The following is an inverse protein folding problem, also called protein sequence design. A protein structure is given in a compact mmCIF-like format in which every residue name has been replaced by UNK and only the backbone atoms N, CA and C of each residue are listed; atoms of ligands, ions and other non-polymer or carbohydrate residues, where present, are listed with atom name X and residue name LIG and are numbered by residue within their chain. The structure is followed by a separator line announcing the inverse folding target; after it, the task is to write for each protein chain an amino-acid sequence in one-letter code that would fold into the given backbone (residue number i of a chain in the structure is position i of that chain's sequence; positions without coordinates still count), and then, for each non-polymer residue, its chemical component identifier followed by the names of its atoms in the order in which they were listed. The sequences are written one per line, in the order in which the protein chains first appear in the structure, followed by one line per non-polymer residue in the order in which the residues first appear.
data_IF_957516603455
#
_entry.id   IF_957516603455
#
_cell.length_a   1.000
_cell.length_b   1.000
_cell.length_c   1.000
_cell.angle_alpha   90.00
_cell.angle_beta   90.00
_cell.angle_gamma   90.00
#
_symmetry.space_group_name_H-M   'P 1'
#
loop_
_entity.id
_entity.type
_entity.pdbx_description
1 polymer ?
#
# COMPACT_ATOMS: atom_id res chain seq x y z
N UNK A 1 34.67 -35.04 -13.06
CA UNK A 1 33.86 -33.89 -13.87
C UNK A 1 32.39 -33.84 -13.77
N UNK A 2 31.62 -34.99 -14.51
CA UNK A 2 30.04 -35.32 -15.12
C UNK A 2 28.88 -34.39 -13.80
N UNK A 3 30.03 -35.03 -12.49
CA UNK A 3 28.68 -34.57 -11.32
C UNK A 3 28.61 -33.46 -10.87
N UNK A 4 29.79 -32.54 -11.20
CA UNK A 4 30.33 -31.01 -10.88
C UNK A 4 28.93 -30.46 -11.61
N UNK A 5 29.57 -30.34 -12.92
CA UNK A 5 28.23 -30.24 -13.70
C UNK A 5 26.74 -29.81 -13.36
N UNK A 6 26.05 -31.00 -13.01
CA UNK A 6 24.61 -31.16 -12.32
C UNK A 6 24.67 -30.11 -11.09
N UNK A 7 25.60 -30.09 -10.20
CA UNK A 7 25.12 -29.42 -9.11
C UNK A 7 25.41 -27.75 -9.43
N UNK A 8 25.83 -27.41 -10.61
CA UNK A 8 26.24 -26.23 -10.66
C UNK A 8 24.98 -25.81 -11.45
N UNK A 9 24.20 -27.08 -12.22
CA UNK A 9 23.02 -26.47 -12.92
C UNK A 9 21.68 -26.31 -11.97
N UNK A 10 21.68 -26.59 -10.46
CA UNK A 10 20.92 -26.70 -9.99
C UNK A 10 20.51 -25.56 -9.06
N UNK A 11 21.86 -24.43 -8.63
CA UNK A 11 22.19 -23.41 -8.10
C UNK A 11 21.49 -22.21 -8.80
N UNK A 12 21.35 -22.04 -10.05
CA UNK A 12 20.37 -20.99 -11.01
C UNK A 12 18.88 -20.70 -10.67
N UNK A 13 18.47 -21.76 -10.11
CA UNK A 13 16.71 -21.84 -9.61
C UNK A 13 16.28 -21.47 -8.47
N UNK A 14 17.18 -20.83 -7.47
CA UNK A 14 16.74 -19.66 -6.67
C UNK A 14 16.73 -18.31 -7.28
N UNK A 15 15.71 -18.39 -8.22
CA UNK A 15 14.64 -17.08 -8.46
C UNK A 15 14.13 -16.62 -7.72
N UNK A 16 14.43 -15.33 -7.37
CA UNK A 16 13.89 -13.75 -6.51
C UNK A 16 12.41 -14.61 -6.19
N UNK A 17 12.55 -14.64 -4.77
CA UNK A 17 10.95 -14.39 -4.35
C UNK A 17 10.68 -13.37 -4.92
N UNK A 18 9.72 -12.88 -5.99
CA UNK A 18 8.88 -11.84 -5.87
C UNK A 18 8.43 -11.44 -4.63
N UNK A 19 8.44 -10.95 -3.73
CA UNK A 19 8.04 -10.55 -2.62
C UNK A 19 6.46 -10.43 -3.02
N UNK A 20 5.75 -10.99 -3.07
CA UNK A 20 4.04 -10.61 -2.68
C UNK A 20 4.08 -9.15 -2.57
N UNK A 21 2.92 -8.14 -3.02
CA UNK A 21 2.42 -7.03 -2.44
C UNK A 21 2.73 -6.92 -0.81
N UNK A 22 3.40 -6.43 -0.45
CA UNK A 22 3.54 -6.37 0.91
C UNK A 22 2.20 -5.86 1.84
N UNK A 23 1.25 -6.23 2.53
CA UNK A 23 0.33 -5.75 2.71
C UNK A 23 0.73 -5.94 4.63
N UNK A 24 -0.41 -4.42 4.93
CA UNK A 24 0.04 -4.16 6.62
C UNK A 24 -1.46 -3.78 7.05
N UNK A 25 -2.07 -4.22 8.10
CA UNK A 25 -2.69 -3.80 8.45
C UNK A 25 -2.95 -2.54 9.85
N UNK A 26 -3.29 -1.41 9.56
CA UNK A 26 -2.66 -0.39 10.48
C UNK A 26 -4.37 -0.01 11.13
N UNK A 27 -4.51 0.14 12.16
CA UNK A 27 -5.69 0.42 13.11
C UNK A 27 -5.57 2.23 13.56
N UNK A 28 -6.65 2.50 14.05
CA UNK A 28 -7.02 3.48 14.57
C UNK A 28 -5.98 3.97 16.05
N UNK A 29 -6.60 2.67 16.32
CA UNK A 29 -5.60 2.44 18.37
C UNK A 29 -4.29 2.78 17.96
N UNK A 30 -3.53 1.70 16.96
CA UNK A 30 -1.92 1.70 16.90
C UNK A 30 -1.44 3.47 16.71
N UNK A 31 -2.44 3.99 15.49
CA UNK A 31 -2.03 5.07 15.17
C UNK A 31 -2.47 6.47 16.21
N UNK A 32 -3.22 6.16 16.84
CA UNK A 32 -3.66 7.23 17.85
C UNK A 32 -4.89 8.03 16.78
N UNK A 33 -6.07 8.37 17.38
CA UNK A 33 -6.83 9.40 16.96
C UNK A 33 -6.52 10.54 16.19
N UNK A 34 -5.86 11.54 16.93
CA UNK A 34 -5.05 12.92 16.21
C UNK A 34 -4.23 12.77 15.05
N UNK A 35 -4.01 11.42 14.39
CA UNK A 35 -3.11 11.17 13.10
C UNK A 35 -3.88 10.07 12.43
N UNK A 36 -4.99 10.44 13.03
CA UNK A 36 -5.96 8.92 12.02
C UNK A 36 -6.66 9.57 10.87
N UNK A 37 -6.30 9.27 9.84
CA UNK A 37 -7.01 9.98 8.52
C UNK A 37 -8.19 9.43 7.74
N UNK A 38 -8.66 8.23 8.32
CA UNK A 38 -9.93 7.58 7.44
C UNK A 38 -11.22 7.69 8.49
N UNK A 39 -12.45 7.36 7.46
CA UNK A 39 -13.51 7.20 8.39
C UNK A 39 -13.91 5.70 8.36
N UNK A 40 -13.02 4.92 8.82
CA UNK A 40 -12.29 3.42 9.56
C UNK A 40 -11.66 3.12 10.84
N UNK A 41 -12.29 2.59 10.99
CA UNK A 41 -11.03 1.72 12.75
C UNK A 41 -9.86 1.14 12.17
N UNK A 42 -9.96 0.35 10.93
CA UNK A 42 -8.68 -0.03 10.14
C UNK A 42 -8.81 -0.06 8.77
N UNK A 43 -7.50 0.05 8.06
CA UNK A 43 -7.17 0.04 7.22
C UNK A 43 -5.91 -0.97 6.42
N UNK A 44 -5.94 -1.65 5.09
CA UNK A 44 -4.83 -2.34 4.55
C UNK A 44 -4.07 -1.14 3.94
N UNK A 45 -2.16 -0.87 3.91
CA UNK A 45 -1.98 -0.72 3.46
C UNK A 45 -1.01 -1.55 2.59
N UNK A 46 -0.97 -1.10 1.74
CA UNK A 46 0.28 -1.62 0.53
C UNK A 46 1.17 -0.96 -0.71
N UNK A 47 1.95 -1.49 -0.83
CA UNK A 47 2.92 -0.97 -2.16
C UNK A 47 2.78 -2.27 -2.86
N UNK A 48 2.56 -1.29 -4.50
CA UNK A 48 2.70 -2.05 -5.78
C UNK A 48 3.58 -1.82 -7.09
N UNK A 49 3.88 -2.42 -7.87
CA UNK A 49 5.39 -2.48 -8.87
C UNK A 49 5.34 -0.37 -9.65
N UNK A 50 6.61 0.01 -9.58
CA UNK A 50 6.27 1.41 -9.67
C UNK A 50 6.34 2.02 -7.75
N UNK A 51 6.20 1.85 -6.88
CA UNK A 51 6.04 2.65 -5.60
C UNK A 51 4.49 2.96 -5.67
N UNK A 52 3.26 2.37 -6.23
CA UNK A 52 1.97 3.02 -6.21
C UNK A 52 1.47 2.32 -4.77
N UNK A 53 1.33 3.76 -4.06
CA UNK A 53 0.53 2.91 -2.40
C UNK A 53 -0.83 2.93 -2.78
N UNK A 54 -1.69 2.37 -2.22
CA UNK A 54 -3.00 2.12 -2.12
C UNK A 54 -3.08 1.99 -0.23
N UNK A 55 -4.51 2.38 0.02
CA UNK A 55 -5.02 1.81 0.73
C UNK A 55 -6.21 0.99 0.69
N UNK A 56 -6.58 0.05 1.35
CA UNK A 56 -7.49 -0.75 1.21
C UNK A 56 -8.59 -1.39 2.73
N UNK A 57 -10.06 -0.94 2.08
CA UNK A 57 -10.66 -1.61 2.90
C UNK A 57 -10.79 -2.77 3.09
N UNK A 58 -10.33 -3.35 4.53
CA UNK A 58 -10.52 -4.76 4.72
C UNK A 58 -11.74 -5.89 5.00
N UNK A 59 -12.91 -5.12 4.43
CA UNK A 59 -14.08 -5.66 4.47
C UNK A 59 -14.80 -5.77 2.90
N UNK A 60 -14.60 -4.60 1.80
CA UNK A 60 -14.75 -4.75 0.36
C UNK A 60 -13.84 -5.13 -0.25
N UNK A 61 -12.40 -5.12 0.24
CA UNK A 61 -11.18 -4.78 -0.78
C UNK A 61 -11.63 -3.90 -1.70
N UNK A 62 -12.09 -2.46 -1.89
CA UNK A 62 -11.98 -1.14 -2.21
C UNK A 62 -10.63 -0.70 -1.80
N UNK A 63 -10.20 -0.84 -3.42
CA UNK A 63 -8.72 0.49 -2.94
C UNK A 63 -8.97 1.96 -3.37
N UNK A 64 -8.10 2.59 -2.80
CA UNK A 64 -7.92 4.24 -2.53
C UNK A 64 -6.38 4.33 -3.15
N UNK A 65 -6.20 5.11 -4.07
CA UNK A 65 -4.52 5.44 -4.24
C UNK A 65 -4.24 6.41 -3.51
N UNK A 66 -3.10 6.54 -2.56
CA UNK A 66 -2.29 6.90 -1.39
C UNK A 66 -1.04 7.95 -2.23
N UNK A 67 -1.15 7.94 -3.19
CA UNK A 67 0.26 8.61 -4.09
C UNK A 67 0.06 9.18 -6.01
N UNK A 68 0.65 9.50 -6.32
CA UNK A 68 0.22 10.26 -8.09
C UNK A 68 0.50 9.05 -8.56
N UNK A 69 1.54 8.07 -8.37
CA UNK A 69 1.80 7.16 -9.17
C UNK A 69 0.53 6.16 -9.05
N UNK A 70 -0.12 5.40 -8.08
CA UNK A 70 -1.17 4.96 -7.74
C UNK A 70 -2.09 5.29 -8.39
N UNK A 71 -2.52 7.17 -8.44
CA UNK A 71 -3.61 7.47 -9.30
C UNK A 71 -3.45 7.38 -10.98
N UNK A 72 -2.10 7.49 -11.23
CA UNK A 72 -1.74 6.94 -12.76
C UNK A 72 -2.23 6.65 -13.26
N UNK A 73 -1.86 4.86 -12.69
CA UNK A 73 -2.22 3.61 -12.66
C UNK A 73 -3.76 3.40 -13.17
N UNK A 74 -4.38 3.81 -11.94
CA UNK A 74 -5.84 4.06 -11.94
C UNK A 74 -6.09 4.79 -13.33
N UNK A 75 -5.76 5.91 -13.42
CA UNK A 75 -6.55 6.21 -14.89
C UNK A 75 -5.89 5.70 -15.70
N UNK A 76 -4.94 4.88 -16.26
CA UNK A 76 -4.45 3.86 -16.95
C UNK A 76 -4.68 2.62 -17.22
N UNK A 77 -5.92 2.51 -16.48
CA UNK A 77 -6.49 0.82 -16.33
C UNK A 77 -5.85 0.17 -15.73
N UNK A 78 -4.82 0.44 -15.07
CA UNK A 78 -3.79 -0.91 -14.37
C UNK A 78 -3.91 -1.67 -13.35
N UNK A 79 -5.54 -0.50 -12.67
CA UNK A 79 -6.14 -1.27 -11.84
C UNK A 79 -7.57 -0.31 -11.53
N UNK A 80 -7.94 -0.88 -10.75
CA UNK A 80 -9.42 -0.60 -9.94
C UNK A 80 -9.17 0.02 -8.87
N UNK A 81 -9.80 1.54 -8.41
CA UNK A 81 -9.50 2.32 -7.15
C UNK A 81 -10.87 3.10 -7.08
N UNK A 82 -11.40 3.30 -6.08
CA UNK A 82 -12.28 4.85 -5.75
C UNK A 82 -11.09 5.95 -5.49
N UNK A 83 -11.34 7.31 -5.52
CA UNK A 83 -11.00 8.55 -5.04
C UNK A 83 -10.93 8.19 -3.48
N UNK A 84 -9.59 8.86 -3.03
CA UNK A 84 -9.03 8.52 -1.61
C UNK A 84 -10.09 9.46 -0.75
N UNK A 85 -10.69 10.72 -1.21
CA UNK A 85 -11.97 11.35 -0.82
C UNK A 85 -12.84 10.85 -0.11
N UNK A 86 -13.03 9.86 -0.40
CA UNK A 86 -14.43 9.08 0.11
C UNK A 86 -14.34 8.50 1.69
N UNK A 87 -12.85 7.78 1.77
CA UNK A 87 -12.33 7.58 3.04
C UNK A 87 -11.72 8.52 3.81
N UNK A 88 -10.93 9.61 3.06
CA UNK A 88 -10.09 10.74 3.84
C UNK A 88 -11.32 11.59 4.58
N UNK A 89 -10.73 11.80 5.97
CA UNK A 89 -11.51 12.68 7.01
C UNK A 89 -10.95 14.17 7.09
N UNK A 90 -12.27 14.94 7.05
CA UNK A 90 -11.73 16.27 7.69
C UNK A 90 -10.71 16.44 8.87
N UNK A 91 -9.59 17.96 8.73
CA UNK A 91 -8.86 17.61 9.92
C UNK A 91 -9.62 18.62 10.94
N UNK A 92 -9.97 18.23 12.27
CA UNK A 92 -11.14 18.78 13.25
C UNK A 92 -9.71 20.16 13.85
N UNK A 93 -8.30 20.37 13.76
CA UNK A 93 -7.73 21.17 13.74
C UNK A 93 -7.96 22.28 13.42
N UNK A 94 -8.12 22.14 11.83
CA UNK A 94 -7.93 23.05 10.57
C UNK A 94 -9.40 22.75 9.86
N UNK A 95 -10.16 23.58 10.10
CA UNK A 95 -11.38 23.57 9.20
C UNK A 95 -10.97 23.84 8.15
N UNK A 96 -11.84 22.94 7.08
CA UNK A 96 -11.00 22.90 5.57
C UNK A 96 -9.97 22.20 4.81
N UNK A 97 -9.27 21.11 5.64
CA UNK A 97 -8.07 20.95 5.39
C UNK A 97 -8.76 19.30 5.67
N UNK A 98 -8.16 18.47 5.17
CA UNK A 98 -7.98 16.74 4.76
C UNK A 98 -6.77 16.73 5.94
N UNK A 99 -7.50 15.63 6.96
CA UNK A 99 -6.23 14.84 7.62
C UNK A 99 -4.96 14.86 6.91
N UNK A 100 -3.72 14.49 7.47
CA UNK A 100 -2.63 14.51 7.32
C UNK A 100 -2.74 12.65 6.68
N UNK A 101 -2.19 12.48 5.65
CA UNK A 101 -2.00 10.81 4.99
C UNK A 101 -0.46 10.82 5.43
N UNK A 102 0.55 11.51 5.83
CA UNK A 102 1.65 11.41 5.94
C UNK A 102 1.99 10.18 6.60
N UNK A 103 1.87 9.85 7.89
CA UNK A 103 2.14 8.48 8.26
C UNK A 103 1.47 7.53 7.72
N UNK A 104 0.56 7.29 6.86
CA UNK A 104 0.69 6.36 6.18
C UNK A 104 1.06 5.96 4.62
N UNK A 105 1.59 7.61 4.20
CA UNK A 105 2.94 7.28 3.15
C UNK A 105 3.52 6.57 3.46
N UNK A 106 4.26 7.18 5.07
CA UNK A 106 5.59 6.77 5.31
C UNK A 106 5.32 5.06 5.21
N UNK A 107 4.43 4.48 6.11
CA UNK A 107 4.57 2.80 6.50
C UNK A 107 3.92 2.38 5.03
N UNK A 108 3.54 2.42 3.92
CA UNK A 108 3.72 2.30 2.51
C UNK A 108 4.65 2.05 2.08
N UNK A 109 5.50 2.69 1.99
CA UNK A 109 6.56 3.38 1.39
C UNK A 109 7.31 2.37 1.64
N UNK A 110 7.60 2.34 3.07
CA UNK A 110 8.22 1.04 3.62
C UNK A 110 7.69 -0.45 3.33
N UNK A 111 6.95 -0.74 2.24
CA UNK A 111 6.82 -1.99 1.84
C UNK A 111 7.17 -2.29 0.73
N UNK A 112 8.17 -1.38 -0.33
CA UNK A 112 8.26 -1.31 -1.66
C UNK A 112 9.20 -2.12 -2.14
#
# INVERSE_FOLDING_TARGET
MKKIVLTLLMLTAAGSALAAPQIITVSRFEVGKENWAFNREEVMLTCRPGNALYVINPSTLVQYPLNAIAEEQVKAGKTTAQPLSIIQIDDPARPGEKMSLAPFIERAEKLC
#
